data_IF_968026542709
#
_entry.id   IF_968026542709
#
_cell.length_a   1.000
_cell.length_b   1.000
_cell.length_c   1.000
_cell.angle_alpha   90.00
_cell.angle_beta   90.00
_cell.angle_gamma   90.00
#
_symmetry.space_group_name_H-M   'P 1'
#
loop_
_entity.id
_entity.type
_entity.pdbx_description
1 polymer ?
#
# COMPACT_ATOMS: atom_id res chain seq x y z
N UNK A 1 48.96 -3.06 -14.61
CA UNK A 1 47.46 -3.57 -13.54
C UNK A 1 47.22 -2.29 -12.50
N UNK A 2 46.40 -1.39 -12.60
CA UNK A 2 46.50 -0.40 -11.72
C UNK A 2 45.87 -1.32 -9.94
N UNK A 3 45.96 -0.39 -9.17
CA UNK A 3 45.92 -0.74 -7.03
C UNK A 3 44.04 -1.01 -7.19
N UNK A 4 43.55 -1.76 -8.05
CA UNK A 4 42.50 -2.17 -7.84
C UNK A 4 42.18 -2.56 -5.87
N UNK A 5 43.00 -2.99 -5.48
CA UNK A 5 42.57 -3.74 -3.98
C UNK A 5 41.45 -3.23 -2.92
N UNK A 6 41.01 -2.27 -3.35
CA UNK A 6 40.12 -1.25 -2.91
C UNK A 6 39.01 -0.78 -3.77
N UNK A 7 39.26 -1.01 -5.10
CA UNK A 7 38.10 -0.36 -5.52
C UNK A 7 36.65 -1.52 -5.78
N UNK A 8 35.94 -1.36 -6.02
CA UNK A 8 34.88 -2.15 -6.46
C UNK A 8 34.47 -3.15 -7.75
N UNK A 9 35.07 -2.35 -8.89
CA UNK A 9 35.34 -3.03 -10.14
C UNK A 9 36.59 -3.32 -10.28
N UNK A 10 36.48 -5.02 -10.79
CA UNK A 10 37.86 -5.54 -11.67
C UNK A 10 38.39 -4.65 -12.82
N UNK A 11 39.08 -4.14 -13.08
CA UNK A 11 39.67 -3.13 -14.30
C UNK A 11 40.28 -4.33 -15.36
N UNK A 12 39.67 -4.81 -16.60
CA UNK A 12 40.44 -4.57 -17.89
C UNK A 12 40.92 -3.33 -18.02
N UNK A 13 42.07 -2.91 -18.95
CA UNK A 13 42.37 -1.49 -19.15
C UNK A 13 42.39 -1.51 -20.86
N UNK A 14 42.02 -0.20 -20.80
CA UNK A 14 43.08 0.70 -22.34
C UNK A 14 43.69 1.53 -21.75
N UNK A 15 44.29 1.50 -20.65
CA UNK A 15 45.58 2.75 -19.83
C UNK A 15 44.75 4.14 -19.76
N UNK A 16 43.79 4.15 -18.94
CA UNK A 16 42.63 5.20 -18.47
C UNK A 16 43.47 5.66 -17.42
N UNK A 17 44.04 4.92 -16.62
CA UNK A 17 44.18 5.56 -15.17
C UNK A 17 45.91 6.05 -15.08
N UNK A 18 45.93 6.47 -13.73
CA UNK A 18 47.26 7.39 -14.02
C UNK A 18 49.18 6.42 -14.06
N UNK A 19 49.27 7.01 -14.58
CA UNK A 19 50.93 6.36 -15.14
C UNK A 19 50.99 4.95 -15.69
N UNK A 20 49.51 4.90 -16.62
CA UNK A 20 49.41 3.78 -17.34
C UNK A 20 50.73 3.14 -18.18
N UNK A 21 51.72 2.45 -17.71
CA UNK A 21 52.77 2.09 -18.88
C UNK A 21 52.61 1.03 -19.88
N UNK A 22 51.01 0.52 -20.04
CA UNK A 22 50.89 -0.03 -20.99
C UNK A 22 49.03 0.36 -21.51
N UNK A 23 48.89 0.74 -22.25
CA UNK A 23 47.58 1.16 -23.44
C UNK A 23 46.90 0.11 -24.04
N UNK A 24 47.33 -1.26 -24.29
CA UNK A 24 47.11 -1.97 -24.74
C UNK A 24 45.08 -1.98 -24.65
N UNK A 25 44.15 -2.15 -25.37
CA UNK A 25 43.07 -2.25 -25.38
C UNK A 25 42.32 -3.92 -24.82
N UNK A 26 42.58 -4.10 -23.81
CA UNK A 26 42.48 -5.21 -23.33
C UNK A 26 40.94 -5.74 -23.65
N UNK A 27 39.75 -5.10 -23.62
CA UNK A 27 38.55 -5.93 -24.06
C UNK A 27 38.50 -6.15 -25.57
N UNK A 28 38.89 -5.62 -26.08
CA UNK A 28 39.07 -5.01 -27.90
C UNK A 28 40.05 -6.75 -28.29
N UNK A 29 41.03 -6.53 -27.23
CA UNK A 29 41.76 -8.23 -27.66
C UNK A 29 41.24 -9.63 -27.19
N UNK A 30 40.52 -9.21 -26.08
CA UNK A 30 39.47 -10.54 -25.55
C UNK A 30 38.92 -10.98 -26.43
N UNK A 31 37.61 -10.10 -27.07
CA UNK A 31 36.39 -10.40 -27.73
C UNK A 31 37.18 -10.24 -29.22
N UNK A 32 38.60 -10.20 -29.41
CA UNK A 32 38.80 -10.53 -30.64
C UNK A 32 38.61 -11.72 -31.34
N UNK A 33 38.70 -12.29 -32.75
CA UNK A 33 38.48 -13.22 -33.10
C UNK A 33 39.60 -14.42 -33.02
N UNK A 34 40.90 -13.91 -32.70
CA UNK A 34 41.64 -14.36 -31.92
C UNK A 34 41.73 -15.34 -31.10
N UNK A 35 41.00 -15.08 -30.41
CA UNK A 35 40.59 -15.56 -28.50
C UNK A 35 39.19 -16.60 -28.65
N UNK A 36 38.25 -16.10 -29.53
CA UNK A 36 36.92 -16.84 -29.57
C UNK A 36 36.12 -16.81 -28.90
N UNK A 37 36.37 -15.73 -28.06
CA UNK A 37 35.72 -15.23 -26.99
C UNK A 37 34.29 -14.38 -27.00
N UNK A 38 34.61 -13.69 -28.01
CA UNK A 38 33.04 -12.58 -27.99
C UNK A 38 32.46 -11.48 -26.94
N UNK A 39 31.72 -10.82 -27.41
CA UNK A 39 30.73 -10.59 -26.57
C UNK A 39 29.54 -11.97 -26.30
N UNK A 40 28.54 -11.61 -25.49
CA UNK A 40 27.12 -12.39 -25.43
C UNK A 40 26.67 -11.44 -26.76
N UNK A 41 25.18 -12.18 -26.77
CA UNK A 41 23.83 -11.40 -27.20
C UNK A 41 23.10 -10.68 -26.81
N UNK A 42 23.20 -9.35 -27.01
CA UNK A 42 22.27 -8.10 -26.68
C UNK A 42 21.11 -8.77 -26.26
N UNK A 43 20.93 -8.50 -25.24
CA UNK A 43 19.21 -9.51 -24.35
C UNK A 43 18.15 -8.09 -24.19
N UNK A 44 18.72 -6.95 -24.24
CA UNK A 44 17.13 -5.79 -24.25
C UNK A 44 17.58 -4.65 -24.91
N UNK A 45 16.83 -4.63 -25.57
CA UNK A 45 17.05 -3.25 -26.91
C UNK A 45 17.24 -1.86 -26.15
N UNK A 46 18.70 -1.39 -26.81
CA UNK A 46 18.87 -0.15 -26.46
C UNK A 46 18.37 1.28 -26.49
N UNK A 47 16.91 1.61 -26.61
CA UNK A 47 16.29 2.25 -26.67
C UNK A 47 14.66 2.11 -26.34
N UNK A 48 14.17 3.84 -26.05
CA UNK A 48 12.44 3.55 -25.63
C UNK A 48 11.46 2.80 -26.82
N UNK A 49 12.26 3.03 -28.58
CA UNK A 49 11.47 1.95 -29.33
C UNK A 49 11.88 0.68 -29.57
N UNK A 50 12.86 0.30 -28.80
CA UNK A 50 13.27 -1.24 -28.41
C UNK A 50 12.68 -2.33 -27.08
N UNK A 51 12.46 -0.87 -26.16
CA UNK A 51 12.44 -1.31 -24.77
C UNK A 51 11.22 -2.72 -24.49
N UNK A 52 11.83 -3.33 -23.86
CA UNK A 52 10.96 -4.88 -23.23
C UNK A 52 9.79 -4.29 -22.31
N UNK A 53 8.62 -5.02 -22.84
CA UNK A 53 7.72 -4.52 -21.49
C UNK A 53 7.81 -5.40 -20.50
N UNK A 54 7.59 -4.56 -19.37
CA UNK A 54 7.26 -5.60 -18.13
C UNK A 54 6.24 -4.64 -17.19
N UNK A 55 5.50 -6.16 -16.57
CA UNK A 55 4.26 -5.78 -16.23
C UNK A 55 4.11 -4.89 -14.92
N UNK A 56 3.21 -4.02 -14.80
CA UNK A 56 3.39 -3.27 -13.39
C UNK A 56 2.69 -4.54 -12.33
N UNK A 57 3.25 -4.42 -10.77
CA UNK A 57 3.19 -4.78 -9.64
C UNK A 57 4.48 -5.15 -9.13
N UNK A 58 4.78 -6.25 -8.77
CA UNK A 58 5.91 -6.53 -8.43
C UNK A 58 7.03 -6.94 -9.95
N UNK A 59 8.00 -6.25 -9.70
CA UNK A 59 9.04 -6.44 -10.81
C UNK A 59 10.26 -7.89 -10.13
N UNK A 60 10.28 -8.48 -10.92
CA UNK A 60 11.41 -9.19 -11.03
C UNK A 60 11.92 -9.59 -12.62
N UNK A 61 13.14 -9.08 -12.80
CA UNK A 61 13.98 -8.79 -13.98
C UNK A 61 15.12 -9.38 -13.68
N UNK A 62 15.84 -9.53 -14.60
CA UNK A 62 17.37 -9.55 -15.16
C UNK A 62 18.10 -9.34 -16.24
N UNK A 63 19.15 -8.64 -16.59
CA UNK A 63 19.59 -8.64 -17.64
C UNK A 63 21.32 -8.55 -17.79
N UNK A 64 21.82 -8.16 -18.84
CA UNK A 64 23.01 -8.10 -19.07
C UNK A 64 23.88 -7.17 -19.97
N UNK A 65 24.43 -6.36 -18.91
CA UNK A 65 24.77 -5.69 -19.44
C UNK A 65 26.65 -6.16 -20.16
N UNK A 66 26.31 -6.38 -21.47
CA UNK A 66 27.56 -7.01 -22.33
C UNK A 66 28.62 -6.10 -22.31
N UNK A 67 28.15 -5.33 -23.35
CA UNK A 67 29.09 -3.79 -23.65
C UNK A 67 29.37 -2.48 -23.39
N UNK A 68 30.12 -1.89 -22.67
CA UNK A 68 30.15 -0.26 -22.41
C UNK A 68 29.87 0.38 -22.84
N UNK A 69 28.72 0.33 -24.01
CA UNK A 69 27.73 0.86 -25.22
C UNK A 69 26.07 0.12 -24.85
N UNK A 70 26.41 -0.89 -24.47
CA UNK A 70 25.04 -1.55 -24.23
C UNK A 70 24.08 -0.76 -22.63
N UNK A 71 22.63 -0.30 -23.10
CA UNK A 71 21.68 0.17 -22.28
C UNK A 71 21.04 -0.64 -22.46
N UNK A 72 19.84 -1.12 -21.44
CA UNK A 72 19.01 -2.19 -21.39
C UNK A 72 17.73 -1.07 -21.17
N UNK A 73 16.65 -0.79 -22.00
CA UNK A 73 15.35 -0.58 -21.39
C UNK A 73 14.31 -1.28 -21.44
N UNK A 74 13.27 -1.42 -20.70
CA UNK A 74 11.92 -1.43 -20.38
C UNK A 74 11.36 -0.46 -20.51
N UNK A 75 9.69 -1.06 -20.71
CA UNK A 75 8.69 0.01 -20.94
C UNK A 75 7.70 -0.31 -20.03
N UNK A 76 6.66 -0.21 -19.51
CA UNK A 76 5.54 -0.23 -18.60
C UNK A 76 4.68 0.65 -18.15
N UNK A 77 3.34 -0.21 -18.47
CA UNK A 77 2.02 0.95 -17.72
C UNK A 77 2.17 1.41 -16.14
N UNK A 78 2.33 2.24 -15.41
CA UNK A 78 2.50 2.42 -14.17
C UNK A 78 0.71 3.37 -14.03
N UNK A 79 0.17 2.42 -12.57
CA UNK A 79 -0.73 3.66 -12.14
C UNK A 79 -0.16 4.75 -11.39
N UNK A 80 -1.71 5.65 -11.20
CA UNK A 80 -0.48 6.65 -10.01
C UNK A 80 -0.30 6.07 -8.91
N UNK A 81 1.06 6.48 -8.21
CA UNK A 81 1.72 6.15 -7.09
C UNK A 81 2.80 6.47 -7.20
N UNK A 82 3.43 5.60 -6.40
CA UNK A 82 4.97 5.53 -6.41
C UNK A 82 5.79 4.35 -6.99
N UNK A 83 6.72 4.39 -8.05
CA UNK A 83 7.39 3.32 -8.33
C UNK A 83 8.49 3.65 -7.32
N UNK A 84 9.02 2.21 -6.96
CA UNK A 84 10.28 1.81 -6.30
C UNK A 84 10.87 0.67 -6.83
N UNK A 85 12.30 1.09 -7.30
CA UNK A 85 12.35 0.02 -8.32
C UNK A 85 14.12 -0.03 -7.59
N UNK A 86 14.56 -1.67 -7.22
CA UNK A 86 16.11 -1.85 -6.92
C UNK A 86 16.69 -2.43 -7.73
N UNK A 87 17.49 -2.23 -8.33
CA UNK A 87 18.29 -2.26 -9.56
C UNK A 87 19.89 -2.91 -8.54
N UNK A 88 20.28 -4.44 -9.05
CA UNK A 88 21.31 -4.31 -8.04
C UNK A 88 22.05 -5.74 -8.68
N UNK A 89 23.65 -5.65 -8.55
CA UNK A 89 24.43 -6.40 -9.32
C UNK A 89 24.54 -7.56 -8.81
N UNK A 90 25.32 -8.80 -9.09
CA UNK A 90 25.37 -10.05 -8.78
C UNK A 90 26.13 -9.53 -6.85
N UNK A 91 25.85 -10.74 -5.50
CA UNK A 91 25.91 -10.48 -4.38
C UNK A 91 27.37 -10.81 -4.62
N UNK A 92 28.24 -11.22 -5.17
CA UNK A 92 29.05 -11.94 -5.16
C UNK A 92 30.24 -11.20 -6.52
N UNK A 93 30.86 -10.25 -5.96
CA UNK A 93 31.88 -10.27 -7.66
C UNK A 93 31.12 -9.32 -8.65
N UNK A 94 30.12 -8.73 -8.30
CA UNK A 94 29.44 -8.14 -9.36
C UNK A 94 30.68 -7.00 -9.57
N UNK A 95 30.88 -6.63 -10.96
CA UNK A 95 31.71 -5.29 -11.53
C UNK A 95 30.88 -4.62 -12.70
N UNK A 96 29.84 -4.44 -12.50
CA UNK A 96 28.51 -3.41 -13.13
C UNK A 96 28.65 -2.24 -11.73
N UNK A 97 29.11 -0.95 -12.11
CA UNK A 97 28.55 0.26 -11.95
C UNK A 97 27.46 0.67 -12.74
N UNK A 98 26.11 0.82 -12.13
CA UNK A 98 24.76 1.02 -12.80
C UNK A 98 24.91 2.19 -12.50
N UNK A 99 24.04 3.10 -13.72
CA UNK A 99 23.28 4.42 -13.95
C UNK A 99 22.23 3.73 -14.26
N UNK A 100 21.02 4.12 -13.08
CA UNK A 100 19.85 4.07 -13.60
C UNK A 100 18.83 4.97 -13.76
N UNK A 101 18.18 5.08 -14.98
CA UNK A 101 17.12 6.22 -15.19
C UNK A 101 15.78 6.13 -15.81
N UNK A 102 14.32 7.23 -14.92
CA UNK A 102 13.00 6.37 -15.03
C UNK A 102 12.92 7.97 -16.38
N UNK A 103 12.39 7.45 -17.40
CA UNK A 103 11.61 8.54 -18.23
C UNK A 103 10.32 7.81 -18.23
N UNK A 104 9.48 9.30 -18.73
CA UNK A 104 8.18 9.43 -19.10
C UNK A 104 7.88 9.00 -20.73
N UNK A 105 6.94 8.95 -21.28
CA UNK A 105 6.26 8.74 -21.88
C UNK A 105 6.46 9.58 -23.37
N UNK A 106 7.29 10.96 -23.13
CA UNK A 106 7.90 12.29 -23.90
C UNK A 106 9.74 11.64 -24.16
N UNK A 107 9.96 11.20 -23.32
CA UNK A 107 11.54 10.91 -23.34
C UNK A 107 12.11 12.12 -22.32
N UNK A 108 11.81 12.36 -21.59
CA UNK A 108 11.80 13.29 -20.13
C UNK A 108 12.11 12.28 -18.90
N UNK A 109 14.01 12.59 -18.71
CA UNK A 109 14.19 12.03 -17.25
C UNK A 109 13.39 12.23 -16.07
N UNK A 110 12.88 11.62 -15.43
CA UNK A 110 12.17 12.00 -14.08
C UNK A 110 13.03 11.44 -12.95
N UNK A 111 13.42 10.43 -13.24
CA UNK A 111 14.27 10.47 -12.31
C UNK A 111 15.84 9.57 -12.41
N UNK A 112 16.73 9.92 -11.93
CA UNK A 112 18.14 9.26 -12.24
C UNK A 112 18.83 8.67 -10.79
N UNK A 113 19.69 7.52 -10.74
CA UNK A 113 20.11 6.62 -9.71
C UNK A 113 21.50 6.72 -9.78
N UNK A 114 22.56 6.68 -9.58
CA UNK A 114 23.98 6.93 -9.55
C UNK A 114 24.52 7.41 -8.06
N UNK A 115 24.39 6.13 -7.28
CA UNK A 115 24.90 6.30 -6.07
C UNK A 115 26.61 5.88 -5.88
N UNK A 116 27.18 6.11 -5.00
CA UNK A 116 27.66 5.47 -4.73
C UNK A 116 28.73 4.19 -3.96
N UNK A 117 28.56 3.11 -5.08
CA UNK A 117 29.08 1.99 -5.78
C UNK A 117 27.88 1.05 -6.14
N UNK A 118 27.77 0.18 -6.62
CA UNK A 118 27.70 -0.54 -7.61
C UNK A 118 26.01 -0.71 -7.90
N UNK A 119 25.24 -0.78 -7.24
CA UNK A 119 23.92 -0.88 -7.04
C UNK A 119 22.73 0.62 -7.19
N UNK A 120 22.14 0.98 -7.86
CA UNK A 120 21.03 1.55 -8.42
C UNK A 120 19.99 1.38 -7.45
N UNK A 121 19.06 2.28 -7.28
CA UNK A 121 17.37 2.44 -6.74
C UNK A 121 17.24 3.54 -7.04
N UNK A 122 15.73 3.37 -7.75
CA UNK A 122 14.95 4.40 -8.45
C UNK A 122 13.34 4.55 -7.21
N UNK A 123 13.53 5.94 -6.42
CA UNK A 123 11.94 6.00 -5.84
C UNK A 123 11.36 7.02 -6.91
N UNK A 124 9.93 7.21 -7.30
CA UNK A 124 9.63 8.95 -7.76
C UNK A 124 7.79 8.06 -7.91
N UNK A 125 7.67 9.04 -7.16
CA UNK A 125 5.85 9.35 -7.53
C UNK A 125 5.49 9.96 -9.11
N UNK A 126 4.56 9.21 -9.19
CA UNK A 126 3.98 9.13 -11.11
C UNK A 126 2.33 9.45 -11.14
N UNK A 127 2.19 10.34 -11.73
CA UNK A 127 0.95 9.74 -12.67
C UNK A 127 0.53 8.14 -13.39
N UNK A 128 -0.62 8.01 -13.53
CA UNK A 128 -1.23 6.91 -14.65
C UNK A 128 -0.40 7.56 -15.98
N UNK A 129 -0.09 6.15 -16.61
CA UNK A 129 1.10 6.71 -17.85
C UNK A 129 2.19 5.38 -18.06
N UNK A 130 2.42 5.74 -19.56
CA UNK A 130 3.69 4.81 -19.84
C UNK A 130 5.00 5.64 -19.15
N UNK A 131 5.64 4.68 -18.80
CA UNK A 131 7.58 4.96 -18.58
C UNK A 131 8.32 3.93 -19.25
N UNK A 132 9.41 4.21 -18.76
CA UNK A 132 10.78 3.82 -19.36
C UNK A 132 11.66 3.78 -17.76
N UNK A 133 12.02 2.41 -18.32
CA UNK A 133 13.50 2.49 -16.91
C UNK A 133 14.42 2.08 -18.23
N UNK A 134 15.73 2.53 -17.68
CA UNK A 134 17.27 2.83 -18.62
C UNK A 134 18.01 1.79 -17.25
N UNK A 135 18.30 0.60 -17.72
CA UNK A 135 19.74 -0.05 -17.04
C UNK A 135 21.35 0.33 -18.15
N UNK A 136 21.81 1.27 -17.15
CA UNK A 136 23.06 1.68 -18.21
C UNK A 136 24.18 0.89 -17.08
N UNK A 137 25.53 0.96 -17.63
CA UNK A 137 26.33 1.23 -16.98
C UNK A 137 27.34 2.77 -16.90
N UNK A 138 28.07 2.79 -15.18
CA UNK A 138 28.78 4.20 -15.49
C UNK A 138 30.39 3.84 -14.71
N UNK A 139 30.68 5.36 -14.74
CA UNK A 139 32.30 4.80 -14.15
C UNK A 139 31.78 6.31 -12.63
N UNK A 140 33.26 6.07 -12.04
CA UNK A 140 33.18 7.10 -10.79
C UNK A 140 34.76 7.63 -10.90
N UNK A 141 34.53 9.09 -9.96
CA UNK A 141 35.42 9.90 -10.25
C UNK A 141 35.86 9.93 -11.22
N UNK A 142 37.14 10.57 -10.93
CA UNK A 142 38.07 10.38 -12.56
C UNK A 142 39.10 9.79 -12.46
N UNK A 143 39.19 8.71 -13.60
CA UNK A 143 40.12 7.55 -14.28
C UNK A 143 41.45 7.85 -13.87
N UNK A 144 42.16 9.16 -14.16
CA UNK A 144 43.41 9.22 -13.97
C UNK A 144 43.55 9.76 -12.60
N UNK A 145 42.95 9.71 -11.38
CA UNK A 145 43.20 10.32 -10.19
C UNK A 145 42.56 9.48 -9.08
N UNK A 146 41.27 9.18 -9.37
CA UNK A 146 40.63 9.10 -7.53
C UNK A 146 39.62 7.79 -8.29
N UNK A 147 39.60 7.53 -9.22
CA UNK A 147 38.37 6.30 -9.97
C UNK A 147 38.47 5.81 -11.40
N UNK A 148 37.50 5.28 -12.21
CA UNK A 148 37.10 4.39 -12.64
C UNK A 148 36.27 4.82 -13.98
N UNK A 149 36.58 4.57 -15.27
CA UNK A 149 35.30 4.28 -16.51
C UNK A 149 34.78 3.44 -16.49
N UNK A 150 34.15 3.57 -17.14
CA UNK A 150 32.60 2.93 -17.61
C UNK A 150 33.75 1.46 -18.89
N UNK A 151 34.41 1.66 -19.20
CA UNK A 151 34.81 0.64 -20.17
C UNK A 151 34.56 -0.79 -19.46
N UNK A 152 35.25 -1.40 -18.36
CA UNK A 152 34.97 -2.46 -17.55
C UNK A 152 33.80 -2.50 -16.78
N UNK A 153 33.01 -1.71 -16.76
CA UNK A 153 31.83 -1.57 -15.92
C UNK A 153 30.66 -2.74 -16.46
N UNK A 154 30.78 -4.11 -16.54
CA UNK A 154 30.31 -4.77 -17.15
C UNK A 154 29.63 -6.28 -16.59
N UNK A 155 28.52 -6.55 -16.54
CA UNK A 155 27.58 -7.65 -15.91
C UNK A 155 26.19 -7.58 -15.89
N UNK A 156 26.44 -8.68 -14.95
CA UNK A 156 24.50 -8.99 -14.93
C UNK A 156 24.01 -7.93 -13.34
N UNK A 157 22.46 -8.12 -13.67
CA UNK A 157 21.98 -7.37 -12.77
C UNK A 157 20.65 -7.52 -12.89
N UNK A 158 19.77 -7.28 -11.31
CA UNK A 158 18.35 -7.86 -11.25
C UNK A 158 17.92 -6.74 -10.97
N UNK A 159 16.60 -6.72 -11.83
CA UNK A 159 15.73 -5.33 -11.53
C UNK A 159 14.90 -6.00 -10.62
N UNK A 160 14.24 -5.59 -9.47
CA UNK A 160 13.17 -5.78 -8.50
C UNK A 160 12.68 -4.38 -7.67
N UNK A 161 11.31 -5.23 -7.00
CA UNK A 161 10.12 -3.70 -6.59
C UNK A 161 9.03 -3.66 -7.02
N UNK A 162 8.87 -2.40 -7.11
CA UNK A 162 6.97 -2.69 -7.17
C UNK A 162 6.94 -1.00 -7.85
N UNK A 163 5.95 -1.43 -9.13
CA UNK A 163 5.23 -0.26 -10.30
C UNK A 163 3.56 -0.48 -9.66
N UNK A 164 3.49 1.03 -9.28
CA UNK A 164 1.80 0.68 -9.50
C UNK A 164 1.14 0.60 -10.41
N UNK A 165 0.31 -0.92 -10.02
CA UNK A 165 -0.78 -1.15 -10.70
C UNK A 165 -1.58 0.17 -11.50
N UNK A 166 -1.86 0.11 -12.65
CA UNK A 166 -2.77 0.29 -13.50
C UNK A 166 -4.25 -0.23 -13.04
N UNK A 167 -4.85 0.78 -12.24
CA UNK A 167 -5.99 -0.13 -11.69
C UNK A 167 -7.10 0.14 -13.30
N UNK A 168 -8.18 -0.75 -12.91
CA UNK A 168 -9.14 -0.84 -14.28
C UNK A 168 -9.77 0.80 -14.00
N UNK A 169 -10.31 1.30 -14.52
CA UNK A 169 -11.17 2.95 -14.16
C UNK A 169 -12.02 2.65 -13.00
N UNK A 170 -11.11 3.43 -12.48
CA UNK A 170 -11.98 3.60 -10.80
C UNK A 170 -12.87 4.82 -10.76
N UNK A 171 -13.21 5.85 -11.45
CA UNK A 171 -13.93 6.17 -12.26
C UNK A 171 -14.72 6.53 -13.20
N UNK A 172 -15.95 6.24 -13.72
CA UNK A 172 -16.46 6.32 -15.47
C UNK A 172 -17.37 7.62 -15.11
N UNK A 173 -17.03 8.57 -16.32
CA UNK A 173 -17.45 9.88 -17.01
C UNK A 173 -18.82 9.45 -17.92
N UNK A 174 -19.87 10.21 -17.66
CA UNK A 174 -20.30 9.91 -18.98
C UNK A 174 -20.99 10.93 -19.48
N UNK A 175 -20.71 11.51 -20.57
CA UNK A 175 -21.27 12.25 -21.50
C UNK A 175 -23.16 13.05 -20.96
N UNK A 176 -23.60 12.04 -20.38
CA UNK A 176 -25.12 12.00 -20.63
C UNK A 176 -25.92 12.15 -19.32
N UNK A 177 -26.81 12.73 -18.78
CA UNK A 177 -27.43 12.16 -17.04
C UNK A 177 -28.01 10.65 -17.22
N UNK A 178 -27.71 10.22 -15.82
CA UNK A 178 -28.01 8.64 -16.03
C UNK A 178 -27.10 7.83 -16.14
N UNK A 179 -26.04 7.96 -16.41
CA UNK A 179 -24.91 6.95 -16.90
C UNK A 179 -24.76 6.89 -18.50
N UNK A 180 -25.70 7.40 -18.92
CA UNK A 180 -26.21 7.56 -20.27
C UNK A 180 -25.12 8.21 -21.44
N UNK A 181 -24.77 8.49 -22.60
CA UNK A 181 -24.06 8.42 -23.38
C UNK A 181 -22.82 7.39 -23.48
N UNK A 182 -21.60 8.93 -24.48
CA UNK A 182 -20.28 8.03 -24.36
C UNK A 182 -19.67 7.97 -23.29
N UNK A 183 -19.41 6.85 -22.51
CA UNK A 183 -18.45 6.54 -21.05
C UNK A 183 -17.16 6.06 -21.06
N UNK A 184 -16.03 6.92 -20.54
CA UNK A 184 -15.02 6.96 -20.54
C UNK A 184 -14.60 6.44 -18.65
N UNK A 185 -13.95 5.30 -18.39
CA UNK A 185 -13.57 4.56 -17.12
C UNK A 185 -11.94 5.04 -17.59
N UNK A 186 -11.66 6.02 -16.19
CA UNK A 186 -10.08 6.38 -16.25
C UNK A 186 -9.89 5.75 -14.47
N UNK A 187 -8.34 5.62 -14.61
CA UNK A 187 -7.77 4.97 -13.25
C UNK A 187 -7.67 6.78 -12.33
N UNK A 188 -6.75 6.05 -11.36
CA UNK A 188 -6.54 7.63 -10.47
C UNK A 188 -5.80 8.19 -11.18
N UNK A 189 -5.30 9.10 -11.35
CA UNK A 189 -4.79 10.41 -11.78
C UNK A 189 -4.90 11.74 -11.46
N UNK A 190 -4.08 12.90 -12.29
CA UNK A 190 -4.97 14.00 -12.80
C UNK A 190 -4.76 14.17 -14.23
N UNK A 191 -5.53 14.31 -14.66
CA UNK A 191 -6.21 14.63 -16.34
C UNK A 191 -6.13 16.17 -16.25
N UNK A 192 -4.99 16.49 -17.21
CA UNK A 192 -5.58 17.75 -18.03
C UNK A 192 -6.60 18.12 -18.93
N UNK A 193 -7.12 18.82 -19.37
CA UNK A 193 -8.60 18.99 -20.87
C UNK A 193 -7.36 17.53 -21.50
N UNK A 194 -6.30 18.52 -21.86
CA UNK A 194 -5.42 17.57 -23.39
C UNK A 194 -5.41 15.68 -22.93
N UNK A 195 -5.31 15.38 -21.43
CA UNK A 195 -5.23 13.88 -21.42
C UNK A 195 -6.67 13.55 -21.36
N UNK A 196 -7.54 14.30 -21.21
CA UNK A 196 -9.22 14.10 -21.00
C UNK A 196 -9.59 14.23 -22.44
N UNK A 197 -9.64 14.93 -23.64
CA UNK A 197 -9.59 14.40 -24.65
C UNK A 197 -9.05 13.27 -25.45
N UNK A 198 -7.78 13.20 -25.29
CA UNK A 198 -7.01 12.10 -25.48
C UNK A 198 -7.79 10.79 -25.30
N UNK A 199 -8.54 10.88 -24.16
CA UNK A 199 -9.22 9.35 -23.84
C UNK A 199 -10.77 9.16 -24.27
N UNK A 200 -11.44 10.74 -25.17
CA UNK A 200 -12.32 11.01 -25.71
C UNK A 200 -13.42 11.59 -24.35
N UNK A 201 -12.97 12.17 -23.65
CA UNK A 201 -13.97 12.98 -22.64
C UNK A 201 -13.82 14.56 -23.68
N UNK A 202 -14.66 14.91 -24.07
CA UNK A 202 -14.92 16.93 -24.76
C UNK A 202 -14.71 17.71 -23.62
N UNK A 203 -14.22 18.59 -23.37
CA UNK A 203 -14.83 19.45 -22.91
C UNK A 203 -15.81 20.19 -22.72
N UNK A 204 -16.15 19.99 -20.96
CA UNK A 204 -17.23 20.61 -21.24
C UNK A 204 -18.86 19.75 -21.17
N UNK A 205 -18.07 18.52 -21.07
CA UNK A 205 -19.17 17.65 -21.55
C UNK A 205 -19.12 16.51 -20.78
N UNK A 206 -19.06 16.46 -19.12
CA UNK A 206 -19.20 15.17 -18.42
C UNK A 206 -20.71 16.06 -17.50
N UNK A 207 -21.76 14.94 -18.08
CA UNK A 207 -23.40 15.21 -17.21
C UNK A 207 -23.23 13.97 -16.30
N UNK A 208 -22.68 13.13 -15.76
CA UNK A 208 -23.00 11.91 -14.71
C UNK A 208 -21.67 11.40 -14.55
N UNK A 209 -20.84 10.33 -12.96
CA UNK A 209 -20.33 10.12 -13.34
C UNK A 209 -20.03 9.08 -12.34
N UNK A 210 -19.73 7.45 -12.10
CA UNK A 210 -19.86 6.92 -11.51
C UNK A 210 -17.81 6.60 -10.57
N UNK A 211 -18.14 6.26 -9.22
CA UNK A 211 -17.01 6.35 -8.62
C UNK A 211 -16.75 4.97 -7.73
N UNK A 212 -15.81 4.45 -7.89
CA UNK A 212 -15.43 3.58 -7.30
C UNK A 212 -15.31 3.58 -5.70
N UNK A 213 -15.55 2.31 -4.92
CA UNK A 213 -15.46 2.97 -3.31
C UNK A 213 -14.23 3.18 -3.03
N UNK A 214 -13.64 3.98 -2.45
CA UNK A 214 -12.51 4.48 -1.64
C UNK A 214 -11.48 5.53 -2.47
N UNK A 215 -12.06 5.77 -3.68
CA UNK A 215 -11.91 6.88 -4.19
C UNK A 215 -12.54 8.40 -4.38
N UNK A 216 -12.38 9.16 -4.60
CA UNK A 216 -13.21 10.64 -5.17
C UNK A 216 -12.39 11.20 -6.32
N UNK A 217 -13.07 12.01 -6.97
CA UNK A 217 -12.69 12.95 -8.45
C UNK A 217 -13.12 14.01 -7.84
N UNK A 218 -12.63 15.00 -8.02
CA UNK A 218 -12.34 16.53 -8.24
C UNK A 218 -12.26 17.03 -9.18
N UNK A 219 -13.53 17.52 -9.57
CA UNK A 219 -13.69 18.34 -10.99
C UNK A 219 -13.42 19.58 -11.16
N UNK A 220 -12.84 20.52 -12.27
CA UNK A 220 -12.30 21.54 -12.01
C UNK A 220 -13.04 22.65 -12.97
N UNK A 221 -13.20 23.37 -13.41
CA UNK A 221 -13.87 24.56 -14.29
C UNK A 221 -12.97 24.89 -15.33
N UNK A 222 -11.30 24.92 -15.47
CA UNK A 222 -10.81 25.33 -15.95
C UNK A 222 -9.47 24.39 -16.37
N UNK A 223 -9.06 24.08 -16.96
CA UNK A 223 -8.11 23.52 -17.47
C UNK A 223 -6.90 23.67 -16.21
N UNK A 224 -5.61 22.36 -16.00
CA UNK A 224 -4.99 22.61 -15.53
C UNK A 224 -5.28 22.92 -13.70
N UNK A 225 -6.12 22.58 -13.87
CA UNK A 225 -6.65 22.50 -12.43
C UNK A 225 -7.00 23.71 -11.46
N UNK A 226 -7.57 24.95 -12.25
CA UNK A 226 -8.01 25.97 -12.30
C UNK A 226 -9.41 26.23 -12.02
N UNK A 227 -9.99 27.59 -11.64
CA UNK A 227 -11.43 27.80 -11.26
C UNK A 227 -11.99 26.98 -10.16
N UNK A 228 -13.63 27.10 -10.32
CA UNK A 228 -13.90 26.69 -8.98
C UNK A 228 -13.97 25.30 -9.22
N UNK A 229 -14.01 24.20 -7.87
CA UNK A 229 -14.15 22.70 -8.00
C UNK A 229 -15.62 22.24 -7.22
N UNK A 230 -15.54 20.93 -7.67
CA UNK A 230 -16.14 19.92 -6.75
C UNK A 230 -15.75 18.74 -6.59
N UNK A 231 -16.21 17.95 -5.32
CA UNK A 231 -15.74 17.01 -4.97
C UNK A 231 -16.22 16.00 -4.86
N UNK A 232 -16.47 15.25 -5.67
CA UNK A 232 -17.48 13.71 -5.82
C UNK A 232 -17.07 12.04 -5.29
N UNK A 233 -17.21 12.14 -4.21
CA UNK A 233 -17.38 10.72 -3.59
C UNK A 233 -17.74 9.54 -3.55
N UNK A 234 -18.55 9.57 -4.43
CA UNK A 234 -19.59 8.19 -5.01
C UNK A 234 -20.56 8.42 -6.31
N UNK A 235 -20.95 7.92 -6.20
CA UNK A 235 -21.86 7.88 -7.98
C UNK A 235 -22.73 8.97 -7.92
N UNK A 236 -23.12 10.10 -8.98
CA UNK A 236 -23.79 10.89 -9.27
C UNK A 236 -24.11 10.40 -10.70
N UNK A 237 -25.80 10.29 -10.59
CA UNK A 237 -26.35 9.96 -11.49
C UNK A 237 -26.63 11.89 -12.50
N UNK A 238 -26.87 13.02 -11.87
CA UNK A 238 -26.42 14.03 -12.55
C UNK A 238 -26.18 15.12 -12.17
N UNK A 239 -24.96 15.48 -12.84
CA UNK A 239 -24.63 17.24 -12.06
C UNK A 239 -25.50 18.09 -12.01
N UNK A 240 -26.72 18.50 -12.74
CA UNK A 240 -27.58 19.44 -13.22
C UNK A 240 -27.72 19.75 -11.34
N UNK A 241 -27.90 18.75 -10.72
CA UNK A 241 -28.27 18.73 -9.67
C UNK A 241 -27.16 19.76 -8.46
N UNK A 242 -26.10 19.16 -8.72
CA UNK A 242 -24.80 19.85 -7.82
C UNK A 242 -24.47 21.35 -8.60
N UNK A 243 -24.84 22.08 -9.78
CA UNK A 243 -24.54 23.24 -10.43
C UNK A 243 -23.07 22.60 -11.40
N UNK A 244 -22.80 21.69 -11.66
CA UNK A 244 -21.78 21.18 -12.45
C UNK A 244 -21.74 20.46 -14.18
N UNK A 245 -23.10 20.34 -14.38
CA UNK A 245 -22.97 19.48 -16.04
C UNK A 245 -22.43 20.45 -16.95
N UNK A 246 -21.82 19.84 -17.57
CA UNK A 246 -20.90 20.49 -18.40
C UNK A 246 -20.07 21.40 -18.46
N UNK A 247 -19.57 21.39 -16.97
CA UNK A 247 -18.69 22.56 -16.75
C UNK A 247 -16.91 22.31 -16.63
N UNK A 248 -16.92 20.80 -16.80
CA UNK A 248 -15.35 20.34 -16.37
C UNK A 248 -14.58 19.99 -17.69
N UNK A 249 -13.31 20.87 -16.85
CA UNK A 249 -12.68 21.07 -18.19
C UNK A 249 -10.98 20.84 -17.70
N UNK A 250 -10.82 20.01 -16.20
CA UNK A 250 -9.85 18.90 -15.85
C UNK A 250 -10.59 18.34 -14.56
N UNK A 251 -9.68 17.30 -14.43
CA UNK A 251 -10.50 16.33 -13.27
C UNK A 251 -8.98 15.83 -12.30
N UNK A 252 -8.82 15.65 -10.87
CA UNK A 252 -8.42 14.54 -10.55
C UNK A 252 -9.23 13.22 -9.83
N UNK A 253 -8.38 12.57 -9.99
CA UNK A 253 -9.18 11.10 -9.27
C UNK A 253 -8.00 10.32 -8.56
N UNK A 254 -8.27 10.49 -6.83
CA UNK A 254 -7.57 10.53 -6.29
C UNK A 254 -8.24 9.40 -5.04
N UNK A 255 -7.41 8.50 -4.48
CA UNK A 255 -7.69 7.86 -3.22
C UNK A 255 -8.48 8.79 -2.46
N UNK A 256 -9.69 8.72 -1.74
CA UNK A 256 -10.59 9.75 -1.18
C UNK A 256 -9.58 8.99 1.01
N UNK A 257 -9.46 10.46 1.13
CA UNK A 257 -8.78 10.49 2.25
C UNK A 257 -10.04 9.99 3.36
N UNK A 258 -9.62 9.11 4.18
CA UNK A 258 -10.64 9.31 5.49
C UNK A 258 -11.30 10.33 5.99
N UNK A 259 -12.48 10.58 5.37
CA UNK A 259 -13.39 11.41 5.88
C UNK A 259 -13.89 11.41 6.92
N UNK A 260 -13.85 12.30 8.02
CA UNK A 260 -14.29 11.81 9.37
C UNK A 260 -15.07 13.26 9.75
N UNK A 261 -16.13 12.67 10.32
CA UNK A 261 -17.15 13.66 10.71
C UNK A 261 -17.29 13.45 12.70
N UNK A 262 -16.92 14.54 12.85
CA UNK A 262 -17.42 14.52 14.78
C UNK A 262 -18.40 15.04 15.24
N UNK A 263 -19.36 14.06 15.88
CA UNK A 263 -20.70 15.28 16.29
C UNK A 263 -20.44 14.78 17.93
N UNK A 264 -20.70 16.14 18.35
CA UNK A 264 -21.11 15.93 19.59
C UNK A 264 -22.05 15.49 20.62
N UNK A 265 -21.98 14.67 21.22
CA UNK A 265 -23.45 14.03 21.99
C UNK A 265 -24.59 14.83 22.01
N UNK A 266 -24.08 16.11 22.85
CA UNK A 266 -25.03 16.90 23.15
C UNK A 266 -26.17 17.22 22.02
N UNK A 267 -25.62 17.25 20.83
CA UNK A 267 -26.18 17.78 19.82
C UNK A 267 -27.11 16.54 18.97
N UNK A 268 -27.87 16.29 20.03
CA UNK A 268 -29.01 15.44 19.42
C UNK A 268 -30.51 16.12 18.66
N UNK A 269 -30.53 15.16 17.43
CA UNK A 269 -32.18 16.16 17.32
C UNK A 269 -33.14 15.81 18.09
N UNK A 270 -33.45 14.81 18.76
CA UNK A 270 -34.11 14.38 19.15
C UNK A 270 -33.98 13.01 20.69
N UNK A 271 -34.25 13.09 21.75
CA UNK A 271 -33.79 12.04 22.25
C UNK A 271 -34.83 11.29 23.56
N UNK A 272 -34.21 10.50 24.61
CA UNK A 272 -35.28 9.88 25.68
C UNK A 272 -34.30 9.66 26.55
N UNK A 273 -34.58 10.54 27.75
CA UNK A 273 -34.24 10.02 29.20
C UNK A 273 -33.23 10.30 29.42
N UNK A 274 -32.27 11.10 28.82
CA UNK A 274 -30.80 11.63 28.91
C UNK A 274 -30.87 12.82 29.62
N UNK A 275 -29.44 13.45 30.14
CA UNK A 275 -29.27 14.83 30.51
C UNK A 275 -28.22 15.07 30.18
N UNK A 276 -27.63 16.62 30.10
CA UNK A 276 -26.32 17.31 29.48
C UNK A 276 -25.61 17.73 31.10
N UNK A 277 -24.13 17.54 30.80
CA UNK A 277 -23.17 17.99 32.13
C UNK A 277 -22.16 18.68 31.00
N UNK A 278 -21.72 19.91 32.03
CA UNK A 278 -20.10 20.22 31.70
C UNK A 278 -19.22 19.31 31.66
N UNK A 279 -18.84 18.79 30.43
CA UNK A 279 -17.15 17.75 30.69
C UNK A 279 -16.08 18.41 31.30
N UNK A 280 -15.41 17.12 31.73
CA UNK A 280 -13.64 17.37 31.86
C UNK A 280 -13.29 16.86 31.23
N UNK A 281 -13.22 16.46 30.12
CA UNK A 281 -12.78 15.60 28.82
C UNK A 281 -12.08 16.55 28.06
N UNK A 282 -10.96 16.41 27.22
CA UNK A 282 -9.80 17.31 26.79
C UNK A 282 -10.88 17.72 25.72
N UNK A 283 -10.28 19.21 25.42
CA UNK A 283 -11.38 19.96 24.82
C UNK A 283 -12.68 20.78 25.09
N UNK A 284 -13.08 19.89 26.54
CA UNK A 284 -14.37 20.78 27.36
C UNK A 284 -15.39 20.67 26.60
N UNK A 285 -16.53 21.56 26.49
CA UNK A 285 -17.66 21.59 26.52
C UNK A 285 -18.76 20.75 27.40
N UNK A 286 -19.80 20.33 26.89
CA UNK A 286 -20.52 19.36 27.44
C UNK A 286 -20.78 17.62 27.28
N UNK A 287 -21.14 16.46 27.98
CA UNK A 287 -21.70 15.55 27.32
C UNK A 287 -22.83 15.20 28.26
N UNK A 288 -23.09 13.95 27.06
CA UNK A 288 -24.79 13.14 27.98
C UNK A 288 -23.97 12.23 29.09
N UNK A 289 -24.74 12.39 30.14
CA UNK A 289 -25.30 11.44 31.05
C UNK A 289 -27.18 11.27 32.08
N UNK A 290 -27.05 10.41 32.58
CA UNK A 290 -27.90 9.78 33.24
C UNK A 290 -28.72 8.75 32.49
N UNK A 291 -27.59 8.18 31.51
CA UNK A 291 -28.27 6.96 30.18
C UNK A 291 -28.28 6.21 31.17
N UNK A 292 -29.91 5.49 30.81
CA UNK A 292 -30.11 4.17 31.62
C UNK A 292 -30.56 3.46 30.55
N UNK A 293 -30.78 2.05 30.80
CA UNK A 293 -31.30 0.60 29.83
C UNK A 293 -32.44 1.54 29.39
N UNK A 294 -32.24 1.59 27.94
CA UNK A 294 -33.60 1.36 26.97
C UNK A 294 -33.39 3.04 26.67
N UNK A 295 -33.03 4.02 26.98
CA UNK A 295 -32.26 5.69 26.68
C UNK A 295 -31.58 5.49 25.03
N UNK A 296 -32.07 6.78 24.43
CA UNK A 296 -31.52 6.87 22.86
C UNK A 296 -31.33 8.60 22.76
N UNK A 297 -30.36 8.69 21.67
CA UNK A 297 -30.03 10.08 21.05
C UNK A 297 -30.23 9.69 20.10
N UNK A 298 -30.90 10.69 18.62
CA UNK A 298 -30.76 10.45 17.31
C UNK A 298 -29.98 11.49 16.78
N UNK A 299 -29.59 11.47 15.84
CA UNK A 299 -29.26 12.93 15.19
C UNK A 299 -29.74 12.48 13.40
N UNK A 300 -30.35 13.47 13.21
CA UNK A 300 -30.58 13.42 11.90
C UNK A 300 -29.48 14.14 10.97
N UNK A 301 -29.60 13.73 9.39
CA UNK A 301 -28.81 13.99 8.70
C UNK A 301 -27.72 13.65 8.41
N UNK A 302 -27.34 12.67 9.01
CA UNK A 302 -25.88 12.24 8.86
C UNK A 302 -25.79 11.15 7.72
N UNK A 303 -24.52 12.30 6.74
CA UNK A 303 -24.11 12.29 5.70
C UNK A 303 -23.19 10.92 5.44
N UNK A 304 -23.28 9.48 5.11
CA UNK A 304 -22.35 8.39 4.55
C UNK A 304 -22.25 8.81 2.96
N UNK A 305 -21.08 8.93 2.51
CA UNK A 305 -20.85 9.62 1.64
C UNK A 305 -20.92 8.48 0.12
N UNK A 306 -20.11 7.55 1.09
CA UNK A 306 -19.78 6.23 0.30
C UNK A 306 -20.88 4.85 0.95
N UNK A 307 -20.73 3.71 -0.11
CA UNK A 307 -20.75 2.53 0.53
C UNK A 307 -20.04 2.11 0.99
N UNK A 308 -20.15 1.10 2.15
CA UNK A 308 -18.62 0.98 2.69
C UNK A 308 -18.63 0.30 3.80
N UNK A 309 -16.87 0.55 4.38
CA UNK A 309 -16.85 0.47 6.01
C UNK A 309 -16.59 1.35 6.44
N UNK A 310 -16.96 2.12 7.70
CA UNK A 310 -16.96 3.10 8.44
C UNK A 310 -16.36 2.56 10.14
N UNK A 311 -15.41 3.12 10.40
CA UNK A 311 -15.17 3.50 11.73
C UNK A 311 -15.78 4.17 12.37
N UNK A 312 -16.12 4.06 13.71
CA UNK A 312 -17.52 4.68 14.93
C UNK A 312 -17.01 4.25 15.95
N UNK A 313 -16.49 6.03 16.57
CA UNK A 313 -15.81 6.08 17.77
C UNK A 313 -16.28 6.74 18.48
N UNK A 314 -16.29 6.19 20.29
CA UNK A 314 -17.35 6.89 20.63
C UNK A 314 -16.44 7.26 22.51
N UNK A 315 -16.24 8.58 22.57
CA UNK A 315 -15.69 9.27 23.51
C UNK A 315 -16.30 8.78 25.04
N UNK A 316 -16.46 7.70 25.88
CA UNK A 316 -17.44 7.56 27.10
C UNK A 316 -16.54 6.91 28.27
N UNK A 317 -17.71 7.70 29.07
CA UNK A 317 -17.03 7.64 30.08
C UNK A 317 -17.78 6.64 31.23
N UNK A 318 -17.73 5.81 32.55
CA UNK A 318 -18.50 5.00 33.32
C UNK A 318 -17.77 5.14 34.49
N UNK A 319 -18.74 5.91 36.22
CA UNK A 319 -18.26 5.42 37.54
C UNK A 319 -18.32 3.99 37.67
N UNK A 320 -19.91 3.10 37.27
CA UNK A 320 -19.47 1.78 37.61
C UNK A 320 -18.95 0.51 36.87
N UNK A 321 -19.65 -0.65 36.27
CA UNK A 321 -19.03 -1.71 35.64
C UNK A 321 -19.08 -1.23 34.05
N UNK A 322 -19.67 -0.37 33.63
CA UNK A 322 -19.87 0.32 32.28
C UNK A 322 -20.94 -0.69 31.64
N UNK A 323 -21.58 -0.48 30.26
CA UNK A 323 -22.72 -0.71 30.01
C UNK A 323 -22.53 -1.06 28.61
N UNK A 324 -23.64 -1.16 27.37
CA UNK A 324 -23.79 -1.37 26.31
C UNK A 324 -24.15 -0.20 25.55
N UNK A 325 -23.82 0.22 24.25
CA UNK A 325 -24.35 0.83 23.34
C UNK A 325 -24.90 0.18 22.03
N UNK A 326 -25.89 0.66 21.09
CA UNK A 326 -25.94 0.12 20.19
C UNK A 326 -26.03 0.91 19.29
N UNK A 327 -25.29 1.22 17.56
CA UNK A 327 -25.50 2.13 16.70
C UNK A 327 -26.51 1.18 15.78
N UNK A 328 -27.54 2.26 15.61
CA UNK A 328 -28.86 2.03 14.61
C UNK A 328 -29.20 3.07 13.62
N UNK A 329 -29.53 2.65 12.47
CA UNK A 329 -30.28 3.91 11.78
C UNK A 329 -31.37 3.85 11.59
N UNK A 330 -32.46 4.68 11.15
CA UNK A 330 -33.90 4.91 11.03
C UNK A 330 -34.33 4.84 12.30
N UNK A 331 -34.46 5.37 13.32
CA UNK A 331 -35.15 4.41 14.29
C UNK A 331 -35.29 3.21 14.71
N UNK A 332 -34.07 2.34 14.88
CA UNK A 332 -33.31 1.11 14.88
C UNK A 332 -33.93 -0.14 13.90
N UNK A 333 -34.71 0.86 12.49
CA UNK A 333 -34.68 -0.08 11.64
C UNK A 333 -33.42 -1.08 10.77
N UNK A 334 -32.07 -0.34 10.76
CA UNK A 334 -31.06 -0.79 10.59
C UNK A 334 -30.14 -0.89 12.26
N UNK A 335 -30.47 -1.63 12.77
CA UNK A 335 -29.17 -1.86 13.61
C UNK A 335 -27.62 -2.74 12.84
N UNK A 336 -26.48 -1.31 13.28
CA UNK A 336 -25.13 -1.06 12.72
C UNK A 336 -24.23 -1.90 13.49
N UNK A 337 -24.13 -2.39 15.06
CA UNK A 337 -23.96 -3.16 15.77
C UNK A 337 -23.78 -2.46 17.23
N UNK A 338 -23.70 -3.63 18.15
CA UNK A 338 -23.06 -3.05 19.62
C UNK A 338 -21.64 -3.13 19.81
N UNK A 339 -21.55 -2.14 20.98
CA UNK A 339 -20.32 -1.93 21.68
C UNK A 339 -20.47 -1.93 23.43
N UNK A 340 -19.66 -2.82 23.32
CA UNK A 340 -19.37 -2.63 25.20
C UNK A 340 -18.82 -1.37 25.93
N UNK A 341 -19.03 -0.88 26.39
CA UNK A 341 -18.35 0.43 27.13
C UNK A 341 -17.90 0.08 28.37
N UNK A 342 -16.60 0.09 28.51
CA UNK A 342 -15.64 -0.77 30.45
C UNK A 342 -16.34 0.14 31.46
N UNK A 343 -16.09 -0.17 32.62
CA UNK A 343 -15.62 0.56 33.73
C UNK A 343 -14.83 1.57 33.77
N UNK A 344 -14.50 3.18 33.56
CA UNK A 344 -13.70 3.85 33.61
C UNK A 344 -13.20 3.94 34.90
N UNK A 345 -13.41 3.75 36.14
CA UNK A 345 -13.25 4.31 37.30
C UNK A 345 -13.37 5.55 37.61
N UNK A 346 -14.56 6.23 36.47
CA UNK A 346 -15.26 7.94 36.75
C UNK A 346 -16.34 8.20 36.33
N UNK A 347 -17.34 9.12 36.44
CA UNK A 347 -17.73 9.59 35.65
C UNK A 347 -17.65 10.57 34.54
N UNK A 348 -16.11 10.94 34.75
CA UNK A 348 -15.17 11.97 34.09
C UNK A 348 -14.33 11.61 33.81
N UNK A 349 -14.02 10.42 33.65
CA UNK A 349 -12.53 9.04 33.00
C UNK A 349 -12.91 8.67 31.96
N UNK A 350 -12.20 9.70 30.94
CA UNK A 350 -12.84 9.33 29.09
C UNK A 350 -11.96 8.50 28.68
N UNK A 351 -12.74 7.41 27.91
CA UNK A 351 -11.82 6.82 26.68
C UNK A 351 -13.04 6.75 25.67
N UNK A 352 -11.94 6.26 24.68
CA UNK A 352 -12.21 5.83 23.20
C UNK A 352 -12.93 4.22 23.09
N UNK A 353 -14.07 4.03 22.51
CA UNK A 353 -14.44 2.46 22.29
C UNK A 353 -14.50 3.23 20.96
N UNK A 354 -14.57 1.81 19.71
CA UNK A 354 -14.94 1.81 18.69
C UNK A 354 -15.19 0.21 17.63
N UNK A 355 -16.14 0.75 16.88
CA UNK A 355 -16.20 -0.67 16.21
C UNK A 355 -16.20 -0.40 14.34
N UNK A 356 -16.10 -1.65 13.75
CA UNK A 356 -16.12 -1.05 12.22
C UNK A 356 -17.42 -1.85 11.78
N UNK A 357 -18.35 -0.68 10.69
CA UNK A 357 -19.71 -0.98 10.35
C UNK A 357 -19.46 -0.79 8.83
N UNK A 358 -20.15 -1.39 8.36
CA UNK A 358 -20.72 -1.67 6.62
C UNK A 358 -21.81 -0.74 6.09
N UNK A 359 -21.93 0.05 6.07
CA UNK A 359 -23.14 1.22 6.02
C UNK A 359 -23.18 1.43 4.23
N UNK A 360 -24.73 1.75 3.59
CA UNK A 360 -24.90 1.92 2.53
C UNK A 360 -24.82 3.24 2.47
N UNK A 361 -24.32 4.05 1.21
CA UNK A 361 -24.06 5.23 0.97
C UNK A 361 -25.30 6.07 0.57
N UNK A 362 -25.11 6.72 1.56
CA UNK A 362 -26.77 8.14 1.84
C UNK A 362 -26.57 9.14 3.36
N UNK A 363 -27.98 9.32 3.10
CA UNK A 363 -28.45 10.27 4.60
C UNK A 363 -28.92 9.58 5.19
N UNK A 364 -28.75 9.69 6.33
CA UNK A 364 -29.95 8.56 7.53
C UNK A 364 -30.04 9.41 8.77
N UNK A 365 -30.45 9.05 9.89
CA UNK A 365 -30.47 9.01 10.64
C UNK A 365 -30.28 8.41 12.05
N UNK A 366 -28.99 8.98 12.28
CA UNK A 366 -28.32 7.69 12.99
C UNK A 366 -28.42 8.05 14.32
N UNK A 367 -29.06 7.14 15.50
CA UNK A 367 -29.33 6.35 16.32
C UNK A 367 -28.03 5.41 17.42
N UNK A 368 -28.05 6.68 18.87
CA UNK A 368 -27.49 5.83 19.82
C UNK A 368 -28.10 4.97 20.73
N UNK A 369 -28.57 3.76 21.52
CA UNK A 369 -29.60 3.10 21.38
C UNK A 369 -28.64 2.59 22.79
N UNK A 370 -28.78 2.78 24.06
CA UNK A 370 -28.52 2.05 25.49
C UNK A 370 -29.16 0.81 25.53
N UNK A 371 -28.64 -0.34 25.05
CA UNK A 371 -28.92 -1.49 25.06
C UNK A 371 -28.65 -1.83 26.85
N UNK A 372 -27.57 -1.37 27.48
CA UNK A 372 -27.56 -1.27 29.05
C UNK A 372 -27.16 0.03 29.82
N UNK A 373 -27.75 0.66 30.67
CA UNK A 373 -27.23 2.15 30.93
C UNK A 373 -25.60 1.86 31.38
N UNK A 374 -25.81 3.32 32.16
CA UNK A 374 -24.56 3.32 32.87
C UNK A 374 -23.14 3.45 32.55
N UNK A 375 -23.41 4.96 31.87
CA UNK A 375 -22.46 5.58 30.95
C UNK A 375 -22.39 7.05 30.24
N UNK A 376 -21.65 7.31 30.61
CA UNK A 376 -21.71 9.24 29.72
C UNK A 376 -21.12 8.95 28.39
N UNK A 377 -21.42 9.95 27.95
CA UNK A 377 -20.66 10.05 26.26
C UNK A 377 -20.52 11.65 26.14
N UNK A 378 -19.50 11.82 25.57
CA UNK A 378 -18.74 13.22 24.53
C UNK A 378 -19.40 13.44 23.25
N UNK A 379 -18.66 12.28 22.49
CA UNK A 379 -18.65 12.61 21.44
C UNK A 379 -18.48 11.29 20.26
N UNK A 380 -19.18 10.98 19.44
CA UNK A 380 -19.33 10.39 18.37
C UNK A 380 -18.50 10.47 17.19
N UNK A 381 -17.43 9.78 16.70
CA UNK A 381 -16.71 10.15 15.20
C UNK A 381 -16.78 9.10 14.21
N UNK A 382 -17.51 9.46 13.09
CA UNK A 382 -17.84 8.74 12.07
C UNK A 382 -16.35 8.52 10.91
N UNK A 383 -15.28 7.99 11.16
CA UNK A 383 -14.26 7.76 9.24
C UNK A 383 -14.59 7.12 8.85
N UNK A 384 -14.60 7.33 7.89
CA UNK A 384 -15.01 6.26 6.56
C UNK A 384 -13.36 5.97 6.19
N UNK A 385 -13.31 4.22 6.33
CA UNK A 385 -12.27 3.90 6.21
C UNK A 385 -12.20 3.28 4.48
N UNK A 386 -11.42 3.93 3.98
CA UNK A 386 -11.45 3.47 2.56
C UNK A 386 -11.07 2.18 2.53
N UNK A 387 -10.94 1.84 1.08
CA UNK A 387 -10.36 0.31 1.08
C UNK A 387 -8.74 0.90 1.31
N UNK A 388 -8.73 1.02 2.61
CA UNK A 388 -6.90 1.00 3.02
C UNK A 388 -6.61 -0.64 2.53
N UNK A 389 -5.55 -0.94 1.76
CA UNK A 389 -5.20 -2.09 1.65
C UNK A 389 -5.38 -2.46 2.94
N UNK A 390 -5.35 -3.56 3.79
CA UNK A 390 -5.62 -4.16 5.02
C UNK A 390 -4.20 -3.25 5.34
N UNK A 391 -4.27 -2.73 6.46
CA UNK A 391 -3.08 -2.13 7.31
C UNK A 391 -2.49 -3.71 7.19
N UNK A 392 -1.07 -3.40 6.42
CA UNK A 392 -0.23 -4.39 6.29
C UNK A 392 0.37 -5.14 7.66
N UNK A 393 -0.31 -6.36 7.45
CA UNK A 393 -0.28 -7.53 8.79
C UNK A 393 1.48 -7.05 9.08
N UNK A 394 1.42 -6.52 10.54
CA UNK A 394 3.09 -6.29 10.20
C UNK A 394 3.85 -6.95 10.14
N UNK A 395 4.93 -6.53 9.21
CA UNK A 395 5.51 -8.18 7.96
C UNK A 395 6.23 -8.34 9.56
N UNK A 396 6.24 -9.59 9.22
CA UNK A 396 7.08 -10.57 10.21
C UNK A 396 8.52 -10.53 9.64
N UNK A 397 9.83 -10.75 10.52
CA UNK A 397 10.76 -10.68 9.64
C UNK A 397 11.01 -12.36 10.29
N UNK A 398 11.08 -12.86 8.72
CA UNK A 398 11.87 -14.37 9.13
C UNK A 398 12.92 -14.55 9.84
N UNK A 399 13.12 -15.67 10.98
CA UNK A 399 14.18 -15.53 11.43
C UNK A 399 15.05 -16.41 10.38
N UNK A 400 16.16 -15.66 10.16
CA UNK A 400 17.48 -16.28 9.65
C UNK A 400 18.16 -17.47 10.18
N UNK A 401 18.09 -18.83 9.73
CA UNK A 401 19.45 -19.61 10.05
C UNK A 401 19.17 -20.29 11.14
N UNK A 402 18.40 -20.09 12.40
CA UNK A 402 18.36 -21.20 13.11
C UNK A 402 16.51 -21.84 13.20
N UNK A 403 16.97 -23.15 12.61
CA UNK A 403 16.38 -24.48 12.52
C UNK A 403 14.96 -24.55 13.94
N UNK A 404 13.95 -24.21 13.11
CA UNK A 404 12.81 -24.73 13.92
C UNK A 404 12.57 -26.20 13.96
N UNK A 405 12.54 -27.44 15.21
CA UNK A 405 12.39 -28.91 14.71
C UNK A 405 11.31 -29.13 15.22
N UNK A 406 10.88 -30.24 14.46
CA UNK A 406 9.50 -30.79 14.66
C UNK A 406 10.07 -32.18 14.62
N UNK A 407 9.61 -32.44 16.13
CA UNK A 407 9.68 -34.02 16.15
C UNK A 407 8.59 -34.96 17.23
N UNK A 408 8.24 -36.90 16.73
CA UNK A 408 8.45 -37.24 15.98
C UNK A 408 7.48 -36.04 14.81
N UNK A 409 7.85 -36.34 13.35
CA UNK A 409 6.98 -36.12 12.12
C UNK A 409 6.96 -37.35 10.88
N UNK A 410 6.50 -37.65 11.07
CA UNK A 410 4.79 -37.65 11.64
C UNK A 410 4.39 -37.89 12.82
N UNK A 411 3.87 -37.58 13.71
CA UNK A 411 3.34 -37.36 14.77
C UNK A 411 1.75 -38.12 15.47
N UNK A 412 1.55 -38.57 16.07
CA UNK A 412 -0.26 -39.44 16.94
C UNK A 412 -0.48 -38.04 17.71
N UNK A 413 -0.24 -37.71 18.57
CA UNK A 413 -0.86 -37.04 19.71
C UNK A 413 0.06 -36.34 20.54
N UNK A 414 1.50 -36.01 20.05
CA UNK A 414 2.15 -35.02 21.15
C UNK A 414 3.28 -34.55 19.89
N UNK A 415 3.11 -33.85 19.56
CA UNK A 415 4.55 -32.89 18.81
C UNK A 415 5.86 -32.32 20.02
N UNK A 416 6.77 -32.97 19.65
CA UNK A 416 8.16 -31.79 20.62
C UNK A 416 8.44 -30.77 19.48
N UNK A 417 8.53 -29.86 19.98
CA UNK A 417 9.45 -28.15 19.46
C UNK A 417 10.55 -27.96 20.31
N UNK A 418 11.28 -27.83 18.90
CA UNK A 418 12.66 -27.11 19.40
C UNK A 418 12.56 -25.65 18.68
N UNK A 419 12.38 -24.87 19.63
CA UNK A 419 12.37 -23.35 18.88
C UNK A 419 14.00 -22.82 18.93
N UNK A 420 13.98 -22.10 18.27
CA UNK A 420 15.27 -20.87 18.20
C UNK A 420 14.72 -19.77 18.96
N UNK A 421 16.49 -19.73 19.77
CA UNK A 421 16.53 -18.75 21.16
C UNK A 421 15.54 -17.86 21.40
N UNK A 422 15.34 -17.08 19.84
CA UNK A 422 14.95 -15.38 19.76
C UNK A 422 12.99 -16.00 19.22
N UNK A 423 12.61 -17.31 19.37
CA UNK A 423 11.89 -17.30 19.28
C UNK A 423 10.81 -18.02 20.80
N UNK A 424 12.18 -18.60 21.76
CA UNK A 424 11.39 -19.02 23.04
C UNK A 424 10.23 -18.30 24.09
N UNK A 425 9.24 -18.75 24.20
CA UNK A 425 8.10 -18.16 24.89
C UNK A 425 7.08 -17.18 23.89
N UNK A 426 7.69 -17.46 22.73
CA UNK A 426 6.91 -17.21 21.82
C UNK A 426 5.04 -17.71 21.61
N UNK A 427 4.52 -17.15 20.81
CA UNK A 427 3.32 -17.95 20.64
C UNK A 427 2.94 -18.29 19.81
N UNK A 428 2.93 -20.04 19.99
CA UNK A 428 2.71 -21.14 18.53
C UNK A 428 0.99 -21.27 18.37
N UNK A 429 0.75 -21.09 17.10
CA UNK A 429 -0.62 -21.52 16.52
C UNK A 429 -0.23 -22.50 15.41
N UNK A 430 -1.29 -23.65 14.92
CA UNK A 430 -1.62 -24.55 14.46
C UNK A 430 -2.50 -24.18 13.42
N UNK A 431 -2.23 -24.26 11.86
CA UNK A 431 -3.20 -23.97 10.91
C UNK A 431 -3.71 -24.89 9.82
N UNK A 432 -4.61 -25.48 9.59
CA UNK A 432 -4.97 -26.56 8.13
C UNK A 432 -4.70 -25.98 7.29
N UNK A 433 -4.45 -26.69 6.23
CA UNK A 433 -4.11 -26.21 4.93
C UNK A 433 -4.86 -25.00 4.44
N UNK A 434 -5.84 -24.78 4.58
CA UNK A 434 -6.63 -23.39 4.62
C UNK A 434 -6.59 -22.71 5.11
N UNK A 435 -5.93 -22.27 6.06
CA UNK A 435 -5.35 -21.31 6.54
C UNK A 435 -5.86 -21.19 7.98
N UNK A 436 -6.77 -21.73 8.07
CA UNK A 436 -7.80 -22.17 9.67
C UNK A 436 -7.57 -22.16 10.57
N UNK A 437 -7.21 -21.59 11.69
CA UNK A 437 -7.00 -21.94 13.14
C UNK A 437 -6.90 -23.28 13.63
N UNK A 438 -6.98 -24.18 13.89
CA UNK A 438 -6.91 -25.36 14.49
C UNK A 438 -6.63 -25.56 15.79
N UNK A 439 -5.55 -24.83 16.25
CA UNK A 439 -5.01 -25.10 18.09
C UNK A 439 -3.92 -23.48 18.08
N UNK A 440 -4.81 -22.63 19.16
CA UNK A 440 -3.96 -22.22 20.06
C UNK A 440 -3.09 -22.16 21.38
N UNK A 441 -2.15 -22.06 21.77
CA UNK A 441 -1.10 -22.40 22.93
C UNK A 441 -1.49 -24.14 23.58
N UNK A 442 -0.78 -24.46 24.58
CA UNK A 442 0.62 -23.87 25.25
C UNK A 442 1.69 -24.89 24.51
N UNK A 443 3.04 -24.04 24.61
CA UNK A 443 4.26 -25.18 24.66
C UNK A 443 4.39 -25.65 26.08
N UNK A 444 4.27 -26.23 26.40
CA UNK A 444 4.50 -26.93 28.00
C UNK A 444 5.98 -28.25 27.78
N UNK A 445 6.79 -27.54 28.42
CA UNK A 445 7.84 -28.34 28.11
C UNK A 445 8.72 -28.60 26.83
N UNK A 446 8.50 -27.65 25.79
CA UNK A 446 8.90 -28.11 24.35
C UNK A 446 7.81 -29.15 24.02
N UNK A 447 6.47 -29.52 24.41
CA UNK A 447 5.84 -30.26 23.51
C UNK A 447 4.09 -29.71 23.46
N UNK A 448 3.64 -29.91 22.45
CA UNK A 448 2.30 -29.31 21.98
C UNK A 448 1.42 -30.74 21.80
N UNK A 449 0.40 -30.71 22.60
CA UNK A 449 -0.53 -32.39 22.38
C UNK A 449 -1.43 -31.56 20.57
N UNK A 450 -1.56 -32.36 20.19
CA UNK A 450 -2.10 -32.39 18.98
C UNK A 450 -3.02 -33.54 18.24
N UNK A 451 -3.50 -34.20 19.58
CA UNK A 451 -4.45 -35.42 19.49
C UNK A 451 -5.56 -35.09 19.29
N UNK A 452 -6.28 -33.73 18.91
CA UNK A 452 -7.47 -33.05 18.60
C UNK A 452 -7.27 -32.73 17.50
N UNK A 453 -5.97 -32.92 16.77
CA UNK A 453 -6.33 -32.44 15.29
C UNK A 453 -6.53 -33.59 14.86
N UNK A 454 -7.32 -33.51 13.39
CA UNK A 454 -7.35 -34.32 12.17
C UNK A 454 -6.24 -34.77 11.65
N UNK A 455 -6.20 -36.39 11.24
CA UNK A 455 -5.25 -36.55 10.10
C UNK A 455 -4.94 -35.11 8.95
N UNK A 456 -3.77 -35.58 9.01
CA UNK A 456 -3.22 -34.72 7.79
C UNK A 456 -2.16 -33.47 7.72
N UNK A 457 -1.77 -32.73 6.87
CA UNK A 457 -0.69 -31.87 7.00
C UNK A 457 -1.22 -30.70 7.76
N UNK A 458 -0.14 -30.25 8.32
CA UNK A 458 -0.98 -28.72 9.18
C UNK A 458 0.53 -27.77 8.99
N UNK A 459 0.09 -26.43 9.73
CA UNK A 459 0.89 -25.80 9.43
C UNK A 459 1.56 -25.48 10.82
N UNK A 460 2.36 -25.41 11.48
CA UNK A 460 2.92 -24.86 12.72
C UNK A 460 3.74 -23.16 12.46
N UNK A 461 2.88 -22.14 13.02
CA UNK A 461 3.61 -20.79 12.90
C UNK A 461 3.87 -20.41 14.79
N UNK A 462 5.00 -19.66 14.82
CA UNK A 462 5.41 -19.56 15.98
C UNK A 462 6.14 -18.03 15.64
N UNK A 463 5.29 -17.37 16.79
CA UNK A 463 5.74 -15.96 16.62
C UNK A 463 6.18 -15.40 17.91
N UNK A 464 7.27 -14.06 17.88
CA UNK A 464 7.50 -13.77 19.18
C UNK A 464 7.89 -12.28 18.26
N UNK A 465 7.30 -11.23 18.94
CA UNK A 465 7.61 -9.75 18.68
C UNK A 465 7.30 -10.06 17.05
N UNK A 466 8.51 -9.00 16.27
CA UNK A 466 8.18 -9.08 15.39
C UNK A 466 8.76 -10.25 14.27
N UNK A 467 9.21 -11.55 14.84
CA UNK A 467 9.69 -12.26 14.55
C UNK A 467 8.56 -13.53 14.41
N UNK A 468 8.79 -14.39 12.96
CA UNK A 468 7.99 -15.48 13.09
C UNK A 468 8.86 -15.94 12.18
N UNK A 469 8.67 -17.64 12.38
CA UNK A 469 8.96 -19.00 11.47
C UNK A 469 7.80 -19.58 11.40
N UNK A 470 7.93 -20.15 10.06
CA UNK A 470 6.58 -21.35 10.06
C UNK A 470 7.07 -22.45 9.28
N UNK A 471 6.86 -23.83 10.12
CA UNK A 471 7.11 -25.25 9.49
C UNK A 471 5.58 -25.88 9.55
N UNK A 472 6.20 -27.26 8.89
CA UNK A 472 5.09 -28.08 8.40
C UNK A 472 5.27 -29.25 9.26
N UNK A 473 4.11 -30.23 9.85
CA UNK A 473 4.19 -30.90 10.58
C UNK A 473 2.77 -32.53 9.62
N UNK A 474 3.06 -33.97 9.66
CA UNK A 474 2.00 -34.64 9.31
C UNK A 474 1.36 -35.23 10.62
N UNK A 475 0.03 -35.18 10.71
CA UNK A 475 -0.45 -35.51 11.79
C UNK A 475 -1.37 -37.20 11.24
N UNK A 476 -0.96 -37.91 12.17
CA UNK A 476 -1.57 -39.52 11.59
C UNK A 476 -3.23 -39.69 11.76
#
# INVERSE_FOLDING_TARGET
MGVGYYEPITQWSRGQYNFANNTEDDLAKITSGTYNVGYRDDDYGNGTGSATAIASGSVNRSGIIERNTDIDFFSFNSGSGTINLNINTVSRHGDLDIIARLYNSSGGVIATSNPAGLNASLSASVSAGTYYLSVDNTGAGNPATDGYSDYASLGSYFVTGSIPVASNGVATFYKDCNYAGTAVSVPAGDYTLSALVSRGIVNDDISSLRVNAGYEVVLYEHDNYGGASITITGDNSCLVGAGWNDRASSIRVRSAASASQTIQAENYSAMLGVQTEVTTDAGGGSNVGWIETNDWMAYNSINFPSTGAYLIEYRVASGGTGGTLSLDLNAGAIVLGQVGIPGTGGWQNWTTVSHTVNVTGGTYNVGVFASAGGWNINWIRITRTGNAAREATPAFEEVGEEPIALFPNPTDDVLNIKLAKSLEGGRVTIYDLTGREVLLGQVKEGQINVSSLRPGIHLVVVQKDRLRHSTRFEKK
#
